data_IF_010235697150
#
_entry.id   IF_010235697150
#
_cell.length_a   1.000
_cell.length_b   1.000
_cell.length_c   1.000
_cell.angle_alpha   90.00
_cell.angle_beta   90.00
_cell.angle_gamma   90.00
#
_symmetry.space_group_name_H-M   'P 1'
#
loop_
_entity.id
_entity.type
_entity.pdbx_description
1 polymer ?
#
# COMPACT_ATOMS: atom_id res chain seq x y z
N UNK A 1 30.10 -12.45 33.67
CA UNK A 1 30.98 -10.93 32.98
C UNK A 1 30.42 -9.81 33.90
N UNK A 2 31.27 -9.22 35.01
CA UNK A 2 30.68 -8.41 36.08
C UNK A 2 30.43 -6.99 34.74
N UNK A 3 28.94 -6.88 34.78
CA UNK A 3 28.85 -5.18 34.30
C UNK A 3 28.99 -4.42 35.04
N UNK A 4 29.96 -2.80 34.50
CA UNK A 4 30.15 -1.77 35.81
C UNK A 4 28.95 -0.85 35.15
N UNK A 5 28.95 -0.73 36.86
CA UNK A 5 27.76 0.57 36.70
C UNK A 5 28.76 1.86 36.03
N UNK A 6 28.34 2.26 35.54
CA UNK A 6 28.64 4.05 34.72
C UNK A 6 27.53 4.74 35.38
N UNK A 7 27.60 4.98 36.49
CA UNK A 7 27.19 6.56 36.78
C UNK A 7 27.94 7.71 36.58
N UNK A 8 27.35 8.58 35.57
CA UNK A 8 27.68 9.50 35.43
C UNK A 8 26.70 10.66 34.88
N UNK A 9 25.50 10.93 35.44
CA UNK A 9 24.30 12.27 35.16
C UNK A 9 24.84 13.37 36.49
N UNK A 10 25.81 14.43 35.46
CA UNK A 10 26.58 15.66 36.27
C UNK A 10 25.20 16.44 36.86
N UNK A 11 25.64 16.55 38.05
CA UNK A 11 24.36 17.12 38.47
C UNK A 11 24.55 18.29 39.35
N UNK A 12 24.99 18.85 38.22
CA UNK A 12 25.23 20.55 38.01
C UNK A 12 24.78 21.38 36.71
N UNK A 13 23.52 21.55 36.14
CA UNK A 13 22.98 22.46 35.77
C UNK A 13 21.65 22.74 36.22
N UNK A 14 20.86 22.45 37.91
CA UNK A 14 19.93 22.23 38.58
C UNK A 14 20.45 23.54 39.71
N UNK A 15 20.95 24.63 39.22
CA UNK A 15 21.45 25.62 40.51
C UNK A 15 22.00 27.03 39.68
N UNK A 16 21.37 27.25 38.18
CA UNK A 16 21.40 28.85 37.96
C UNK A 16 19.96 28.98 37.24
N UNK A 17 19.12 29.40 37.70
CA UNK A 17 17.29 29.58 37.58
C UNK A 17 16.54 29.30 38.05
N UNK A 18 16.48 29.19 39.80
CA UNK A 18 15.69 28.95 40.11
C UNK A 18 14.92 30.21 40.95
N UNK A 19 14.60 31.62 40.18
CA UNK A 19 13.96 32.63 40.35
C UNK A 19 13.43 33.26 39.14
N UNK A 20 11.99 33.11 39.37
CA UNK A 20 11.26 34.08 37.84
C UNK A 20 10.16 32.98 37.38
N UNK A 21 9.70 32.05 37.96
CA UNK A 21 8.64 31.12 37.52
C UNK A 21 7.29 31.34 38.48
N UNK A 22 6.18 30.29 38.19
CA UNK A 22 5.40 31.08 38.80
C UNK A 22 5.54 29.53 39.52
N UNK A 23 5.18 29.33 41.04
CA UNK A 23 5.45 28.00 41.85
C UNK A 23 4.82 26.95 41.40
N UNK A 24 5.18 25.46 41.27
CA UNK A 24 4.18 24.47 40.73
C UNK A 24 3.29 23.98 41.65
N UNK A 25 2.04 23.69 41.06
CA UNK A 25 0.78 23.98 41.37
C UNK A 25 0.15 22.25 41.37
N UNK A 26 0.27 21.82 40.91
CA UNK A 26 -0.20 19.79 40.59
C UNK A 26 1.23 18.81 41.17
N UNK A 27 0.93 17.92 41.42
CA UNK A 27 1.95 17.30 42.06
C UNK A 27 1.47 15.81 40.66
N UNK A 28 2.43 15.12 40.17
CA UNK A 28 2.05 13.85 39.39
C UNK A 28 2.49 12.38 40.25
N UNK A 29 2.10 11.47 40.81
CA UNK A 29 2.36 10.47 41.37
C UNK A 29 2.65 9.74 40.15
N UNK A 30 3.83 8.30 40.33
CA UNK A 30 4.04 7.67 39.56
C UNK A 30 4.02 6.22 39.51
N UNK A 31 4.04 5.16 38.93
CA UNK A 31 3.82 4.06 39.65
C UNK A 31 4.92 2.94 40.67
N UNK A 32 6.06 3.80 41.17
CA UNK A 32 6.94 3.64 42.20
C UNK A 32 7.08 4.60 43.21
N UNK A 33 5.86 5.49 43.45
CA UNK A 33 5.58 6.26 44.50
C UNK A 33 6.04 7.45 44.54
N UNK A 34 7.27 7.84 43.50
CA UNK A 34 7.73 9.25 43.31
C UNK A 34 6.53 10.68 42.50
N UNK A 35 7.07 11.62 42.77
CA UNK A 35 6.56 12.59 42.57
C UNK A 35 6.69 13.68 41.78
N UNK A 36 6.41 13.94 40.40
CA UNK A 36 6.84 15.35 39.75
C UNK A 36 5.88 16.11 39.77
N UNK A 37 6.37 17.42 40.68
CA UNK A 37 6.22 18.69 40.76
C UNK A 37 6.25 19.32 39.12
N UNK A 38 4.99 19.78 39.20
CA UNK A 38 4.73 20.57 37.21
C UNK A 38 3.62 21.57 37.29
N UNK A 39 3.36 22.69 36.67
CA UNK A 39 2.50 23.49 36.40
C UNK A 39 1.25 22.88 35.43
N UNK A 40 -0.19 23.08 36.55
CA UNK A 40 -0.85 23.03 35.96
C UNK A 40 -1.36 23.73 34.48
N UNK A 41 -1.27 24.82 34.35
CA UNK A 41 -1.35 25.73 32.92
C UNK A 41 -0.62 25.24 32.02
N UNK A 42 0.40 24.47 31.78
CA UNK A 42 0.94 23.95 30.72
C UNK A 42 0.58 22.26 30.43
N UNK A 43 0.15 21.70 31.45
CA UNK A 43 -0.45 20.36 31.31
C UNK A 43 -2.26 20.40 30.81
N UNK A 44 -2.77 21.22 31.42
CA UNK A 44 -4.00 21.55 30.90
C UNK A 44 -3.96 21.81 29.16
N UNK A 45 -3.21 22.76 29.33
CA UNK A 45 -2.87 23.93 27.89
C UNK A 45 -2.84 22.43 26.76
N UNK A 46 -2.18 21.53 27.39
CA UNK A 46 -1.31 20.41 26.25
C UNK A 46 -2.13 19.00 26.14
N UNK A 47 -3.02 18.94 27.11
CA UNK A 47 -3.77 17.36 27.29
C UNK A 47 -5.09 18.13 28.01
N UNK A 48 -6.35 17.75 27.20
CA UNK A 48 -7.79 18.10 27.46
C UNK A 48 -7.95 16.79 28.65
N UNK A 49 -7.16 15.99 28.77
CA UNK A 49 -7.76 14.80 29.72
C UNK A 49 -6.54 15.68 30.69
N UNK A 50 -5.57 15.80 30.49
CA UNK A 50 -4.89 16.02 32.09
C UNK A 50 -5.42 17.55 32.92
N UNK A 51 -5.99 18.21 32.08
CA UNK A 51 -7.04 19.64 32.51
C UNK A 51 -8.42 18.78 33.16
N UNK A 52 -9.12 17.95 33.02
CA UNK A 52 -9.74 17.52 33.25
C UNK A 52 -9.87 16.48 34.78
N UNK A 53 -8.08 16.45 34.82
CA UNK A 53 -7.94 15.06 35.85
C UNK A 53 -7.50 16.25 37.23
N UNK A 54 -6.31 17.35 36.55
CA UNK A 54 -6.25 18.27 37.44
C UNK A 54 -7.75 19.26 38.18
N UNK A 55 -8.79 19.79 37.48
CA UNK A 55 -10.22 19.83 37.70
C UNK A 55 -10.75 18.87 39.26
N UNK A 56 -10.87 17.74 38.62
CA UNK A 56 -11.34 16.96 39.63
C UNK A 56 -10.41 16.70 40.63
N UNK A 57 -9.14 16.68 40.74
CA UNK A 57 -8.21 16.73 42.08
C UNK A 57 -8.27 17.87 42.83
N UNK A 58 -8.75 19.01 42.34
CA UNK A 58 -8.96 20.58 42.93
C UNK A 58 -10.27 20.40 43.93
N UNK A 59 -11.33 19.71 43.05
CA UNK A 59 -12.61 19.35 43.37
C UNK A 59 -12.68 18.73 44.59
N UNK A 60 -11.59 17.95 45.04
CA UNK A 60 -11.46 16.25 46.19
C UNK A 60 -11.41 17.38 47.25
N UNK A 61 -11.31 16.73 48.28
CA UNK A 61 -11.06 17.64 50.04
C UNK A 61 -9.57 17.13 50.65
N UNK A 62 -8.89 17.07 49.24
CA UNK A 62 -7.87 17.20 49.49
C UNK A 62 -7.06 18.48 48.94
N UNK A 63 -6.24 19.44 49.80
CA UNK A 63 -5.57 20.86 49.27
C UNK A 63 -4.76 20.44 48.42
N UNK A 64 -4.03 19.20 48.07
CA UNK A 64 -3.15 18.69 46.98
C UNK A 64 -3.05 18.30 46.22
N UNK A 65 -3.11 19.33 44.90
CA UNK A 65 -3.55 19.03 43.68
C UNK A 65 -2.85 17.93 42.93
N UNK A 66 -3.60 16.51 42.81
CA UNK A 66 -2.60 15.87 42.83
C UNK A 66 -3.17 14.87 41.48
N UNK A 67 -2.13 14.37 40.98
CA UNK A 67 -3.02 13.55 39.67
C UNK A 67 -2.29 12.14 39.25
N UNK A 68 -2.44 10.89 39.06
CA UNK A 68 -1.65 9.72 38.98
C UNK A 68 -1.52 8.69 37.34
N UNK A 69 -0.06 8.99 37.22
CA UNK A 69 -0.02 8.52 35.72
C UNK A 69 0.88 7.09 36.69
N UNK A 70 0.06 5.80 36.47
CA UNK A 70 0.41 4.85 36.50
C UNK A 70 1.00 3.89 35.39
N UNK A 71 1.12 2.60 35.47
CA UNK A 71 1.35 1.57 34.67
C UNK A 71 2.55 1.77 33.32
N UNK A 72 3.39 3.36 33.58
CA UNK A 72 4.24 3.52 32.95
C UNK A 72 5.53 3.39 33.98
N UNK A 73 6.57 3.14 33.36
CA UNK A 73 7.96 3.25 34.16
C UNK A 73 8.31 5.13 34.17
N UNK A 74 8.79 5.60 35.62
CA UNK A 74 8.56 6.79 36.19
C UNK A 74 9.74 7.96 35.10
N UNK A 75 10.80 7.31 34.68
CA UNK A 75 11.67 7.79 33.38
C UNK A 75 10.49 8.40 32.45
N UNK A 76 10.23 7.36 31.45
CA UNK A 76 9.35 7.68 30.98
C UNK A 76 7.75 8.21 30.98
N UNK A 77 7.29 8.87 32.23
CA UNK A 77 6.64 10.01 32.57
C UNK A 77 7.55 11.11 32.49
N UNK A 78 8.92 11.55 33.51
CA UNK A 78 9.60 12.56 33.47
C UNK A 78 9.72 12.88 31.78
N UNK A 79 9.84 11.98 30.85
CA UNK A 79 10.12 12.69 29.66
C UNK A 79 8.73 13.07 28.95
N UNK A 80 7.94 12.59 29.14
CA UNK A 80 6.43 12.73 28.35
C UNK A 80 6.07 14.15 29.35
N UNK A 81 6.38 14.28 30.80
CA UNK A 81 5.72 16.12 31.26
C UNK A 81 7.04 16.88 30.44
N UNK A 82 8.55 16.61 30.56
CA UNK A 82 9.23 17.25 29.71
C UNK A 82 9.32 17.39 28.49
N UNK A 83 8.69 16.85 27.40
CA UNK A 83 7.86 16.92 26.31
C UNK A 83 6.89 17.70 25.86
N UNK A 84 5.91 17.63 27.13
CA UNK A 84 4.63 18.88 27.28
C UNK A 84 5.05 19.91 27.11
N UNK A 85 6.26 20.67 28.39
CA UNK A 85 7.04 21.66 28.25
C UNK A 85 7.53 22.31 26.96
N UNK A 86 8.62 21.40 26.38
CA UNK A 86 9.39 21.41 24.98
C UNK A 86 7.92 21.89 24.16
N UNK A 87 7.24 21.13 23.61
CA UNK A 87 6.38 21.33 22.63
C UNK A 87 5.90 22.58 22.59
N UNK A 88 5.44 23.87 23.57
CA UNK A 88 5.75 25.44 23.45
C UNK A 88 6.96 26.01 22.85
N UNK A 89 8.34 25.29 22.90
CA UNK A 89 9.25 26.14 22.74
C UNK A 89 10.48 25.77 21.82
N UNK A 90 10.50 24.41 21.64
CA UNK A 90 11.60 24.08 20.38
C UNK A 90 10.43 22.46 19.51
N UNK A 91 10.94 22.96 18.14
CA UNK A 91 10.25 21.73 17.68
C UNK A 91 10.75 20.10 18.02
N UNK A 92 9.94 19.30 18.29
CA UNK A 92 9.77 18.03 17.99
C UNK A 92 10.79 17.02 17.69
N UNK A 93 11.64 17.64 16.48
CA UNK A 93 12.88 17.15 15.64
C UNK A 93 14.15 17.90 16.16
N UNK A 94 14.19 18.33 17.50
CA UNK A 94 15.84 18.51 17.74
C UNK A 94 16.56 17.55 18.17
N UNK A 95 17.57 17.62 17.93
CA UNK A 95 18.52 16.49 18.46
C UNK A 95 18.52 15.62 20.08
N UNK A 96 18.51 16.40 20.42
CA UNK A 96 17.85 16.45 22.43
C UNK A 96 16.27 15.94 22.54
N UNK A 97 15.60 16.22 22.11
CA UNK A 97 14.45 15.67 21.81
C UNK A 97 14.85 13.77 21.19
N UNK A 98 14.85 14.16 20.00
CA UNK A 98 15.12 12.59 18.91
C UNK A 98 15.39 11.65 20.39
N UNK A 99 16.53 11.97 21.30
CA UNK A 99 17.55 10.81 21.95
C UNK A 99 16.39 10.39 22.75
N UNK A 100 15.53 11.17 23.20
CA UNK A 100 14.50 10.77 24.70
C UNK A 100 13.54 10.26 23.80
N UNK A 101 12.84 11.15 22.70
CA UNK A 101 11.58 9.92 21.99
C UNK A 101 12.07 8.28 21.88
N UNK A 102 13.41 8.30 21.45
CA UNK A 102 14.19 7.14 20.83
C UNK A 102 14.21 5.68 22.02
N UNK A 103 14.56 6.08 23.42
CA UNK A 103 14.48 5.18 24.24
C UNK A 103 13.34 5.02 25.04
N UNK A 104 12.14 5.89 24.96
CA UNK A 104 11.30 5.91 25.30
C UNK A 104 9.87 5.84 24.28
N UNK A 105 9.66 5.63 23.22
CA UNK A 105 9.10 5.82 22.10
C UNK A 105 7.65 5.20 22.41
N UNK A 106 7.66 3.76 22.72
CA UNK A 106 6.28 3.06 22.33
C UNK A 106 5.77 3.48 23.87
N UNK A 107 6.19 3.60 24.89
CA UNK A 107 5.78 4.14 26.08
C UNK A 107 5.18 5.94 26.16
N UNK A 108 5.85 6.22 25.31
CA UNK A 108 5.42 8.07 24.93
C UNK A 108 4.36 8.05 23.93
N UNK A 109 4.25 6.67 22.93
CA UNK A 109 3.20 6.60 21.89
C UNK A 109 1.68 6.26 22.95
N UNK A 110 1.70 5.49 23.78
CA UNK A 110 0.90 5.09 24.38
C UNK A 110 -0.02 6.30 25.45
N UNK A 111 1.33 6.77 26.01
CA UNK A 111 0.75 8.32 26.62
C UNK A 111 -0.19 9.21 26.06
N UNK A 112 0.84 9.68 25.11
CA UNK A 112 -0.08 10.10 24.07
C UNK A 112 -0.96 10.32 23.13
N UNK A 113 -1.30 9.40 23.22
CA UNK A 113 -2.65 8.53 22.91
C UNK A 113 -3.83 8.71 23.91
N UNK A 114 -3.31 7.79 25.20
CA UNK A 114 -4.50 8.17 26.39
C UNK A 114 -4.40 9.48 26.84
N UNK A 115 -3.70 10.63 27.14
CA UNK A 115 -3.68 11.75 27.02
C UNK A 115 -4.17 12.82 26.30
N UNK A 116 -4.23 12.58 25.09
CA UNK A 116 -4.64 12.82 23.96
C UNK A 116 -4.07 14.08 23.51
N UNK A 117 -2.16 14.08 23.37
CA UNK A 117 -2.00 14.84 22.64
C UNK A 117 -1.16 14.49 21.18
N UNK A 118 -1.70 14.62 20.42
CA UNK A 118 -1.78 14.59 18.80
C UNK A 118 -0.29 15.01 18.14
N UNK A 119 -0.03 15.81 18.14
CA UNK A 119 1.73 16.68 17.78
C UNK A 119 2.57 15.59 18.41
N UNK A 120 2.61 15.19 19.91
CA UNK A 120 3.57 14.15 20.41
C UNK A 120 2.99 12.56 19.44
N UNK A 121 2.15 12.50 19.64
CA UNK A 121 1.46 11.27 18.97
C UNK A 121 2.11 10.75 18.15
N UNK A 122 2.58 11.69 16.85
CA UNK A 122 2.48 12.10 15.59
C UNK A 122 4.32 11.78 15.49
N UNK A 123 4.82 12.16 16.02
CA UNK A 123 6.30 12.30 16.35
C UNK A 123 6.71 10.78 17.04
N UNK A 124 6.03 10.45 18.18
CA UNK A 124 6.32 8.91 18.55
C UNK A 124 5.92 8.03 16.99
N UNK A 125 4.91 8.09 16.37
CA UNK A 125 4.38 7.08 15.31
C UNK A 125 5.88 6.89 14.37
N UNK A 126 6.34 8.02 14.43
CA UNK A 126 7.32 8.27 13.40
C UNK A 126 8.61 7.74 13.78
N UNK A 127 8.86 8.50 14.92
CA UNK A 127 10.10 7.43 15.85
C UNK A 127 10.50 5.99 15.61
N UNK A 128 9.06 5.39 15.92
CA UNK A 128 9.01 4.23 16.51
C UNK A 128 8.85 3.34 14.84
N UNK A 129 8.24 3.94 13.83
CA UNK A 129 8.36 3.61 12.83
C UNK A 129 9.80 3.41 12.24
N UNK A 130 10.64 4.21 12.19
CA UNK A 130 12.11 4.37 11.92
C UNK A 130 12.96 3.19 12.72
N UNK A 131 12.38 3.01 13.77
CA UNK A 131 13.04 1.11 14.52
C UNK A 131 12.02 0.27 14.26
N UNK A 132 11.54 -0.15 13.48
CA UNK A 132 10.56 -1.09 12.92
C UNK A 132 11.61 -2.35 12.40
N UNK A 133 11.87 -3.61 13.39
CA UNK A 133 11.87 -4.68 13.19
C UNK A 133 11.65 -5.97 12.56
N UNK A 134 11.98 -6.84 12.26
CA UNK A 134 10.71 -8.14 12.33
C UNK A 134 10.72 -8.74 13.56
N UNK A 135 12.00 -8.50 14.82
CA UNK A 135 11.24 -8.66 16.08
C UNK A 135 10.73 -8.23 16.57
N UNK A 136 10.72 -7.06 16.90
CA UNK A 136 9.37 -5.99 17.06
C UNK A 136 8.60 -5.53 16.38
N UNK A 137 8.07 -6.25 15.28
CA UNK A 137 6.70 -5.66 14.27
C UNK A 137 5.82 -6.07 14.79
N UNK A 138 5.50 -7.35 15.54
CA UNK A 138 3.95 -8.01 15.98
C UNK A 138 3.54 -6.95 17.29
N UNK A 139 4.60 -6.85 18.09
CA UNK A 139 3.87 -5.83 19.36
C UNK A 139 3.95 -4.78 19.54
N UNK A 140 4.68 -4.20 18.42
CA UNK A 140 4.34 -2.52 17.55
C UNK A 140 3.44 -2.37 17.13
N UNK A 141 2.89 -3.42 16.24
CA UNK A 141 1.41 -3.57 15.20
C UNK A 141 0.36 -3.61 16.27
N UNK A 142 0.53 -4.34 17.68
CA UNK A 142 -0.57 -4.51 18.45
C UNK A 142 -0.96 -3.24 18.94
N UNK A 143 0.35 -2.67 19.53
CA UNK A 143 0.07 -0.85 20.45
C UNK A 143 -0.21 0.20 18.95
N UNK A 144 0.26 -0.26 18.07
CA UNK A 144 -0.47 1.01 16.93
C UNK A 144 -2.04 0.79 17.07
N UNK A 145 -2.79 -0.45 17.22
CA UNK A 145 -4.05 -0.95 16.90
C UNK A 145 -4.60 -0.33 18.09
N UNK A 146 -4.11 -0.85 19.30
CA UNK A 146 -4.76 -0.15 20.55
C UNK A 146 -4.28 1.35 20.79
N UNK A 147 -3.75 2.35 20.23
CA UNK A 147 -3.17 3.13 20.16
C UNK A 147 -3.81 4.23 19.07
N UNK A 148 -4.83 3.42 17.82
CA UNK A 148 -5.33 4.41 16.79
C UNK A 148 -4.36 5.01 16.01
N UNK A 149 -3.26 4.34 15.83
CA UNK A 149 -2.44 4.82 14.55
C UNK A 149 -2.20 3.50 13.06
N UNK A 150 -3.13 4.21 12.67
CA UNK A 150 -3.51 3.19 11.62
C UNK A 150 -2.17 3.24 10.33
N UNK A 151 -1.35 4.50 10.19
CA UNK A 151 -0.04 4.37 9.69
C UNK A 151 0.61 3.26 9.93
N UNK A 152 1.26 4.02 11.19
CA UNK A 152 2.26 3.11 11.76
C UNK A 152 1.65 1.51 11.86
N UNK A 153 0.21 0.97 12.36
CA UNK A 153 -0.37 -0.26 11.88
C UNK A 153 0.20 -0.48 10.26
N UNK A 154 -0.20 0.17 9.44
CA UNK A 154 0.05 -0.43 7.98
C UNK A 154 1.67 -0.15 7.89
N UNK A 155 2.36 -0.14 8.15
CA UNK A 155 4.26 0.23 8.34
C UNK A 155 4.53 -1.69 8.63
N UNK A 156 3.74 -1.81 10.26
CA UNK A 156 3.85 -2.76 10.85
C UNK A 156 3.63 -4.20 9.89
N UNK A 157 2.44 -3.86 9.47
CA UNK A 157 1.84 -5.22 8.71
C UNK A 157 2.49 -5.12 7.19
N UNK A 158 3.07 -4.29 6.29
CA UNK A 158 4.02 -4.10 5.38
C UNK A 158 4.97 -4.61 5.63
N UNK A 159 5.65 -4.80 7.06
CA UNK A 159 6.91 -5.24 7.01
C UNK A 159 6.87 -7.27 7.54
N UNK A 160 5.64 -7.55 8.47
CA UNK A 160 5.16 -8.61 8.79
C UNK A 160 4.81 -9.18 7.50
N UNK A 161 4.94 -8.56 6.41
CA UNK A 161 4.30 -9.27 5.29
C UNK A 161 5.47 -9.02 4.18
N UNK A 162 6.55 -8.14 4.41
CA UNK A 162 7.60 -8.40 3.54
C UNK A 162 8.70 -9.60 3.91
N UNK A 163 8.71 -9.69 5.34
CA UNK A 163 9.83 -11.15 6.16
C UNK A 163 8.91 -11.62 7.43
N UNK A 164 7.97 -12.33 6.77
CA UNK A 164 7.03 -12.84 7.76
C UNK A 164 7.88 -14.32 8.41
N UNK A 165 8.98 -14.80 7.90
CA UNK A 165 10.02 -15.82 7.86
C UNK A 165 9.97 -15.22 9.01
N UNK A 166 11.14 -14.20 9.18
CA UNK A 166 11.42 -13.78 10.22
C UNK A 166 10.95 -13.40 11.56
N UNK A 167 9.41 -12.76 11.19
CA UNK A 167 9.07 -12.02 12.18
C UNK A 167 8.08 -13.42 13.27
N UNK A 168 8.24 -14.89 12.25
CA UNK A 168 7.53 -16.03 12.91
C UNK A 168 8.57 -16.68 14.29
N UNK A 169 9.69 -16.26 13.86
CA UNK A 169 11.14 -16.53 14.76
C UNK A 169 10.96 -15.92 16.44
N UNK A 170 10.07 -14.27 16.05
CA UNK A 170 10.07 -13.00 17.37
C UNK A 170 9.21 -13.68 18.52
N UNK A 171 9.81 -13.22 19.58
CA UNK A 171 9.10 -13.53 20.88
C UNK A 171 7.40 -12.76 20.90
N UNK A 172 7.33 -12.04 19.74
CA UNK A 172 6.23 -10.86 19.78
C UNK A 172 5.00 -11.68 19.27
N UNK A 173 5.25 -12.42 18.25
CA UNK A 173 4.49 -13.36 17.29
C UNK A 173 4.49 -14.74 17.96
N UNK A 174 5.39 -15.60 18.87
CA UNK A 174 4.92 -16.94 19.80
C UNK A 174 4.04 -16.23 20.92
N UNK A 175 4.38 -14.81 21.29
CA UNK A 175 3.12 -14.62 22.32
C UNK A 175 1.76 -14.55 21.94
N UNK A 176 1.60 -13.58 20.44
CA UNK A 176 0.39 -14.06 20.13
C UNK A 176 -0.44 -14.99 19.34
N UNK A 177 0.65 -16.35 18.92
CA UNK A 177 0.02 -17.58 18.87
C UNK A 177 -0.45 -18.27 20.12
N UNK A 178 0.15 -18.05 21.61
CA UNK A 178 -0.27 -18.23 22.76
C UNK A 178 -1.65 -17.82 23.65
N UNK A 179 -1.85 -16.59 23.06
CA UNK A 179 -2.76 -15.59 23.68
C UNK A 179 -2.93 -14.71 23.18
N UNK A 180 -3.64 -14.69 21.73
CA UNK A 180 -4.24 -13.58 21.26
C UNK A 180 -4.14 -14.01 20.08
N UNK A 181 -5.04 -15.02 19.63
CA UNK A 181 -6.06 -16.02 18.57
C UNK A 181 -6.60 -15.05 17.58
N UNK A 182 -7.20 -13.75 18.59
CA UNK A 182 -8.08 -12.83 17.00
C UNK A 182 -6.72 -12.08 16.82
N UNK A 183 -6.04 -11.66 16.86
CA UNK A 183 -4.58 -11.26 15.99
C UNK A 183 -3.90 -11.94 15.32
N UNK A 184 -3.48 -13.20 15.50
CA UNK A 184 -3.20 -14.29 15.01
C UNK A 184 -3.87 -14.11 13.56
N UNK A 185 -5.44 -14.56 13.37
CA UNK A 185 -6.09 -14.66 12.40
C UNK A 185 -6.22 -13.67 12.05
N UNK A 186 -6.24 -12.35 12.48
CA UNK A 186 -6.24 -11.03 11.35
C UNK A 186 -4.90 -11.11 10.59
N UNK A 187 -3.93 -11.42 11.19
CA UNK A 187 -2.38 -11.10 10.43
C UNK A 187 -2.17 -11.92 9.62
N UNK A 188 -3.07 -13.29 9.88
CA UNK A 188 -2.79 -14.27 9.00
C UNK A 188 -3.46 -13.91 7.42
N UNK A 189 -4.99 -13.61 7.79
CA UNK A 189 -6.20 -13.15 6.82
C UNK A 189 -5.57 -12.02 5.86
N UNK A 190 -4.69 -11.66 6.65
CA UNK A 190 -4.28 -10.22 5.87
C UNK A 190 -2.88 -10.25 4.60
N UNK A 191 -2.02 -11.55 5.10
CA UNK A 191 -0.75 -12.22 4.66
C UNK A 191 -1.93 -13.17 3.30
N UNK A 192 -2.48 -13.77 3.44
CA UNK A 192 -3.50 -14.75 2.85
C UNK A 192 -4.16 -13.67 1.27
N UNK A 193 -4.63 -12.47 1.86
CA UNK A 193 -5.15 -11.26 1.07
C UNK A 193 -3.81 -10.98 0.07
N UNK A 194 -3.28 -10.80 0.93
CA UNK A 194 -2.05 -10.01 -0.10
C UNK A 194 -2.25 -10.88 -1.00
N UNK A 195 -1.04 -12.46 -0.89
CA UNK A 195 -0.83 -13.05 -1.95
C UNK A 195 -1.83 -13.32 -2.88
N UNK A 196 -3.17 -13.63 -1.89
CA UNK A 196 -4.34 -13.50 -3.50
C UNK A 196 -4.44 -12.47 -4.39
N UNK A 197 -3.85 -11.04 -4.21
CA UNK A 197 -3.92 -9.71 -4.82
C UNK A 197 -2.54 -10.09 -5.69
N UNK A 198 -1.44 -10.31 -5.08
CA UNK A 198 -0.12 -10.77 -6.13
C UNK A 198 -0.94 -11.63 -7.06
N UNK A 199 -1.44 -12.55 -6.98
CA UNK A 199 -1.64 -13.74 -7.69
C UNK A 199 -2.62 -13.61 -8.67
N UNK A 200 -3.66 -13.20 -7.99
CA UNK A 200 -4.75 -12.31 -9.03
C UNK A 200 -3.74 -11.71 -10.26
N UNK A 201 -3.54 -10.27 -9.81
CA UNK A 201 -2.72 -9.14 -10.83
C UNK A 201 -1.58 -9.77 -11.41
N UNK A 202 -1.30 -11.11 -11.15
CA UNK A 202 0.39 -11.46 -11.96
C UNK A 202 -0.31 -12.45 -13.38
N UNK A 203 -1.28 -13.69 -12.97
CA UNK A 203 -2.67 -13.89 -14.25
C UNK A 203 -3.43 -12.66 -14.50
N UNK A 204 -3.86 -11.28 -14.23
CA UNK A 204 -4.44 -10.66 -15.27
C UNK A 204 -3.41 -9.60 -16.15
N UNK A 205 -2.00 -9.75 -15.61
CA UNK A 205 -0.91 -9.05 -16.43
C UNK A 205 -0.85 -9.89 -17.64
N UNK A 206 -0.83 -11.16 -17.19
CA UNK A 206 -0.34 -12.34 -18.32
C UNK A 206 -1.49 -12.54 -19.12
N UNK A 207 -2.62 -12.64 -18.72
CA UNK A 207 -3.95 -12.29 -19.50
C UNK A 207 -4.01 -11.30 -20.48
N UNK A 208 -3.43 -10.00 -19.98
CA UNK A 208 -3.68 -9.03 -20.68
C UNK A 208 -2.55 -8.92 -21.91
N UNK A 209 -1.81 -9.51 -21.54
CA UNK A 209 -0.89 -9.54 -22.89
C UNK A 209 -1.38 -10.45 -23.97
N UNK A 210 -1.95 -11.54 -23.75
CA UNK A 210 -2.26 -12.40 -24.43
C UNK A 210 -3.39 -11.32 -25.42
N UNK A 211 -4.53 -10.68 -24.25
CA UNK A 211 -5.50 -9.60 -25.17
C UNK A 211 -4.98 -9.12 -25.77
N UNK A 212 -3.61 -8.19 -25.17
CA UNK A 212 -2.68 -7.20 -26.83
C UNK A 212 -2.38 -8.36 -27.68
N UNK A 213 -1.74 -9.07 -27.65
CA UNK A 213 -1.38 -9.69 -29.21
C UNK A 213 -2.47 -10.55 -29.67
N UNK A 214 -3.57 -10.60 -29.30
CA UNK A 214 -4.63 -10.76 -30.01
C UNK A 214 -5.17 -9.51 -30.85
N UNK A 215 -5.04 -8.43 -30.08
CA UNK A 215 -5.84 -6.79 -30.63
C UNK A 215 -4.34 -6.85 -31.85
N UNK A 216 -2.88 -6.77 -31.70
CA UNK A 216 -2.51 -6.46 -32.65
C UNK A 216 -2.25 -7.45 -34.12
N UNK A 217 -2.67 -8.96 -33.97
CA UNK A 217 -3.40 -9.55 -34.81
C UNK A 217 -4.04 -9.10 -35.48
N UNK A 218 -5.33 -8.49 -34.59
CA UNK A 218 -6.42 -8.09 -35.82
C UNK A 218 -6.35 -6.83 -36.33
N UNK A 219 -5.10 -5.89 -35.79
CA UNK A 219 -4.75 -4.59 -36.59
C UNK A 219 -3.92 -5.12 -37.85
N UNK A 220 -3.13 -6.75 -37.89
CA UNK A 220 -2.42 -6.98 -38.63
C UNK A 220 -3.61 -7.30 -39.75
N UNK A 221 -4.42 -8.10 -39.34
CA UNK A 221 -5.74 -8.63 -40.71
C UNK A 221 -5.93 -7.32 -41.10
N UNK A 222 -6.35 -5.98 -40.63
CA UNK A 222 -6.44 -4.88 -41.30
C UNK A 222 -5.29 -4.49 -42.57
N UNK A 223 -4.25 -4.71 -41.83
CA UNK A 223 -2.96 -4.02 -42.66
C UNK A 223 -2.68 -4.86 -44.07
N UNK A 224 -3.11 -6.56 -43.57
CA UNK A 224 -2.63 -7.27 -44.44
C UNK A 224 -3.68 -6.93 -45.52
N UNK A 225 -5.45 -6.55 -45.85
CA UNK A 225 -5.74 -6.59 -46.10
C UNK A 225 -7.03 -5.23 -46.62
N UNK A 226 -6.24 -3.92 -45.94
CA UNK A 226 -6.62 -2.95 -46.39
C UNK A 226 -6.04 -1.78 -46.40
N UNK A 227 -4.60 -2.18 -46.08
CA UNK A 227 -3.63 -1.34 -45.76
C UNK A 227 -2.17 -1.76 -47.03
N UNK A 228 -2.20 -2.43 -47.14
CA UNK A 228 -1.10 -2.91 -48.28
C UNK A 228 0.02 -3.33 -47.41
N UNK A 229 -0.01 -4.87 -47.39
CA UNK A 229 1.32 -5.36 -46.40
C UNK A 229 2.26 -5.95 -47.59
N UNK A 230 3.63 -5.38 -47.37
CA UNK A 230 4.14 -5.55 -48.76
C UNK A 230 4.59 -6.86 -49.31
N UNK A 231 5.26 -7.06 -49.98
CA UNK A 231 4.97 -8.47 -50.78
C UNK A 231 6.49 -9.37 -49.75
N UNK A 232 6.11 -10.81 -50.11
CA UNK A 232 6.39 -11.91 -49.07
C UNK A 232 7.99 -12.35 -49.33
N UNK A 233 8.28 -11.27 -49.51
CA UNK A 233 10.17 -11.37 -49.40
C UNK A 233 10.98 -10.38 -48.59
N UNK A 234 9.77 -8.96 -47.70
CA UNK A 234 10.44 -8.81 -46.99
C UNK A 234 10.01 -8.76 -45.80
N UNK A 235 10.22 -8.31 -44.78
CA UNK A 235 9.88 -8.39 -43.21
C UNK A 235 8.62 -7.14 -43.32
N UNK A 236 7.74 -7.19 -42.72
CA UNK A 236 6.84 -6.53 -42.31
C UNK A 236 7.88 -5.47 -41.06
N UNK A 237 7.57 -4.38 -41.42
CA UNK A 237 8.15 -3.21 -40.79
C UNK A 237 7.33 -2.79 -39.44
N UNK A 238 5.90 -2.81 -39.68
CA UNK A 238 4.88 -2.51 -38.86
C UNK A 238 4.43 -3.01 -37.59
N UNK A 239 4.40 -4.63 -38.14
CA UNK A 239 4.32 -5.58 -37.23
C UNK A 239 5.05 -7.00 -36.96
N UNK A 240 5.18 -7.42 -35.96
CA UNK A 240 5.73 -8.84 -35.95
C UNK A 240 4.80 -10.04 -36.38
N UNK A 241 3.68 -9.67 -35.98
CA UNK A 241 2.65 -11.30 -35.99
C UNK A 241 2.21 -11.22 -37.69
N UNK A 242 2.60 -10.44 -38.66
CA UNK A 242 2.02 -9.93 -39.97
C UNK A 242 2.70 -11.41 -40.51
N UNK A 243 4.21 -11.94 -40.14
CA UNK A 243 4.28 -13.28 -40.78
C UNK A 243 3.84 -14.28 -40.66
N UNK A 244 3.83 -14.74 -39.03
CA UNK A 244 2.93 -15.72 -38.95
C UNK A 244 1.11 -15.90 -38.99
N UNK A 245 0.78 -14.66 -39.70
CA UNK A 245 -0.72 -14.55 -39.87
C UNK A 245 -0.71 -14.79 -41.54
N UNK A 246 0.62 -14.28 -42.30
CA UNK A 246 0.65 -14.49 -43.96
C UNK A 246 0.94 -16.22 -43.50
N UNK A 247 1.71 -16.83 -42.95
CA UNK A 247 1.74 -18.55 -43.30
C UNK A 247 0.51 -18.86 -42.91
N UNK A 248 -0.26 -18.93 -42.22
CA UNK A 248 -1.44 -19.21 -41.63
C UNK A 248 -2.31 -18.90 -43.02
N UNK A 249 -2.56 -18.12 -43.32
CA UNK A 249 -3.48 -17.39 -44.93
C UNK A 249 -2.85 -18.38 -45.91
N UNK A 250 -1.32 -18.48 -46.40
CA UNK A 250 -1.30 -19.61 -47.36
C UNK A 250 -1.77 -21.09 -47.45
N UNK A 251 -1.60 -21.41 -45.56
CA UNK A 251 -2.05 -22.82 -45.28
C UNK A 251 -3.59 -22.87 -45.47
N UNK A 252 -3.83 -21.61 -45.13
CA UNK A 252 -5.69 -21.89 -45.22
C UNK A 252 -6.18 -21.87 -46.65
N UNK A 253 -5.36 -21.38 -47.71
CA UNK A 253 -5.93 -21.54 -49.28
C UNK A 253 -5.68 -22.73 -49.34
N UNK A 254 -4.68 -23.11 -49.69
CA UNK A 254 -3.92 -24.73 -50.40
C UNK A 254 -4.61 -25.88 -49.31
N UNK A 255 -5.17 -25.46 -48.13
CA UNK A 255 -5.31 -26.90 -47.37
C UNK A 255 -6.53 -27.62 -47.31
N UNK A 256 -6.81 -28.54 -48.11
CA UNK A 256 -7.99 -29.55 -48.35
C UNK A 256 -8.86 -30.26 -47.35
N UNK A 257 -8.36 -30.31 -45.95
CA UNK A 257 -8.77 -30.12 -44.75
C UNK A 257 -9.37 -29.28 -43.54
N UNK A 258 -9.63 -27.99 -44.65
CA UNK A 258 -10.39 -26.85 -43.67
C UNK A 258 -11.09 -26.86 -43.47
N UNK A 259 -12.45 -27.58 -43.93
CA UNK A 259 -13.64 -27.50 -44.31
C UNK A 259 -14.38 -28.55 -43.68
N UNK A 260 -13.26 -29.97 -43.53
CA UNK A 260 -14.06 -31.15 -42.53
C UNK A 260 -15.10 -31.25 -42.18
N UNK A 261 -16.24 -31.86 -42.03
CA UNK A 261 -17.10 -32.08 -41.19
C UNK A 261 -16.86 -33.37 -40.40
N UNK A 262 -16.92 -33.04 -39.06
CA UNK A 262 -16.30 -34.20 -38.58
C UNK A 262 -14.89 -35.21 -38.04
N UNK A 263 -14.87 -34.48 -36.87
CA UNK A 263 -13.54 -35.03 -36.17
C UNK A 263 -11.91 -34.51 -36.79
N UNK A 264 -11.68 -34.55 -37.66
CA UNK A 264 -10.46 -35.14 -38.69
C UNK A 264 -10.05 -33.44 -39.18
N UNK A 265 -10.50 -32.38 -38.87
CA UNK A 265 -10.45 -31.00 -39.64
C UNK A 265 -9.07 -30.40 -39.13
N UNK A 266 -8.41 -30.13 -39.89
CA UNK A 266 -6.84 -29.14 -39.85
C UNK A 266 -7.18 -28.13 -38.80
N UNK A 267 -6.00 -28.29 -37.48
CA UNK A 267 -5.65 -27.72 -36.26
C UNK A 267 -5.31 -25.96 -36.64
N UNK A 268 -4.35 -25.66 -38.08
CA UNK A 268 -4.27 -24.60 -38.58
C UNK A 268 -5.41 -23.51 -38.98
N UNK A 269 -6.12 -24.55 -39.64
CA UNK A 269 -7.26 -23.70 -39.87
C UNK A 269 -8.29 -23.89 -39.63
N UNK A 270 -8.79 -24.24 -38.36
CA UNK A 270 -9.41 -24.43 -37.01
C UNK A 270 -9.17 -23.04 -36.27
N UNK A 271 -7.83 -22.44 -36.34
CA UNK A 271 -6.89 -21.39 -35.29
C UNK A 271 -7.27 -20.26 -36.73
N UNK A 272 -7.28 -20.49 -37.59
CA UNK A 272 -7.18 -19.48 -38.56
C UNK A 272 -8.93 -18.62 -38.85
N UNK A 273 -9.42 -19.17 -38.86
CA UNK A 273 -11.02 -19.45 -38.91
C UNK A 273 -11.88 -18.52 -37.57
N UNK A 274 -10.98 -19.13 -36.22
CA UNK A 274 -11.04 -18.22 -35.06
C UNK A 274 -10.45 -17.17 -34.75
N UNK A 275 -9.46 -16.63 -35.45
CA UNK A 275 -9.05 -15.54 -35.77
C UNK A 275 -9.82 -14.41 -35.94
N UNK A 276 -10.40 -15.00 -37.35
CA UNK A 276 -11.40 -14.19 -38.68
C UNK A 276 -13.06 -14.03 -37.89
N UNK A 277 -13.28 -14.90 -37.02
CA UNK A 277 -14.53 -15.06 -36.05
C UNK A 277 -14.25 -13.93 -35.00
N UNK A 278 -12.93 -13.59 -34.11
CA UNK A 278 -12.49 -12.65 -33.60
C UNK A 278 -12.58 -11.22 -33.83
N UNK A 279 -12.19 -11.05 -34.94
CA UNK A 279 -11.86 -9.88 -36.04
C UNK A 279 -13.52 -9.52 -36.32
N UNK A 280 -14.42 -10.77 -36.59
CA UNK A 280 -15.86 -9.77 -37.13
C UNK A 280 -16.32 -9.18 -35.79
N UNK A 281 -15.99 -9.84 -34.58
CA UNK A 281 -16.52 -9.97 -33.01
C UNK A 281 -15.87 -8.39 -32.57
N UNK A 282 -14.85 -7.74 -32.93
CA UNK A 282 -14.04 -6.45 -32.65
C UNK A 282 -14.21 -5.78 -33.68
N UNK A 283 -14.56 -5.96 -34.60
CA UNK A 283 -14.21 -5.35 -36.35
C UNK A 283 -15.81 -4.32 -36.08
N UNK A 284 -15.69 -2.87 -36.06
CA UNK A 284 -16.72 -1.93 -36.15
C UNK A 284 -17.20 -1.21 -37.46
N UNK A 285 -16.39 -1.69 -38.72
CA UNK A 285 -16.94 -1.53 -39.87
C UNK A 285 -18.02 -2.45 -40.65
N UNK A 286 -19.14 -2.16 -40.72
CA UNK A 286 -20.21 -3.02 -41.27
C UNK A 286 -20.37 -3.91 -42.65
N UNK A 287 -19.86 -3.27 -43.87
CA UNK A 287 -19.81 -3.28 -44.89
C UNK A 287 -18.66 -3.04 -45.95
N UNK A 288 -17.82 -2.14 -45.31
CA UNK A 288 -16.73 -2.04 -45.85
C UNK A 288 -15.09 -3.08 -45.61
N UNK A 289 -15.59 -3.96 -44.36
CA UNK A 289 -14.36 -3.94 -44.13
C UNK A 289 -13.95 -4.51 -45.06
N UNK A 290 -12.67 -5.26 -45.67
CA UNK A 290 -11.66 -5.69 -46.72
C UNK A 290 -11.40 -7.28 -46.37
N UNK A 291 -11.42 -7.40 -44.26
CA UNK A 291 -11.10 -8.60 -44.07
C UNK A 291 -12.01 -9.70 -44.24
N UNK A 292 -11.09 -11.27 -45.02
CA UNK A 292 -12.27 -12.24 -45.42
C UNK A 292 -13.13 -12.27 -44.43
N UNK A 293 -14.29 -13.18 -44.95
CA UNK A 293 -15.15 -13.86 -43.82
C UNK A 293 -15.71 -12.97 -42.66
N UNK A 294 -15.69 -11.49 -42.26
CA UNK A 294 -15.75 -11.00 -41.82
C UNK A 294 -17.16 -10.44 -41.46
N UNK A 295 -18.20 -9.75 -42.87
CA UNK A 295 -19.59 -9.96 -42.96
C UNK A 295 -20.20 -11.57 -43.13
N UNK A 296 -19.47 -12.32 -43.04
CA UNK A 296 -20.33 -13.83 -42.78
C UNK A 296 -20.51 -14.35 -41.10
N UNK A 297 -18.73 -14.18 -40.67
CA UNK A 297 -19.51 -14.69 -39.17
C UNK A 297 -20.20 -12.99 -38.34
N UNK A 298 -20.07 -12.07 -39.02
CA UNK A 298 -20.99 -10.80 -38.08
C UNK A 298 -22.54 -11.28 -38.35
N UNK A 299 -23.44 -12.08 -39.32
CA UNK A 299 -24.29 -12.62 -39.54
C UNK A 299 -24.46 -13.85 -38.97
N UNK A 300 -23.87 -14.77 -38.84
CA UNK A 300 -23.55 -15.89 -38.15
C UNK A 300 -23.39 -16.03 -36.46
N UNK A 301 -22.94 -14.47 -36.05
CA UNK A 301 -23.02 -13.96 -34.87
C UNK A 301 -24.35 -14.18 -34.12
N UNK A 302 -24.94 -13.07 -34.94
CA UNK A 302 -26.33 -12.67 -34.31
C UNK A 302 -27.71 -14.09 -34.45
N UNK A 303 -27.05 -14.55 -35.64
CA UNK A 303 -28.21 -15.95 -35.76
C UNK A 303 -27.77 -16.94 -34.35
N UNK A 304 -26.68 -17.12 -33.94
CA UNK A 304 -26.24 -18.15 -33.02
C UNK A 304 -26.14 -17.64 -31.66
N UNK A 305 -27.17 -18.22 -30.63
CA UNK A 305 -26.70 -17.51 -28.99
C UNK A 305 -24.84 -17.97 -29.06
N UNK A 306 -24.11 -16.69 -29.07
CA UNK A 306 -22.33 -16.87 -28.65
C UNK A 306 -22.69 -17.66 -27.22
N UNK A 307 -21.53 -18.27 -27.28
CA UNK A 307 -21.03 -18.71 -25.49
C UNK A 307 -20.76 -17.34 -24.93
N UNK A 308 -20.96 -17.22 -23.71
CA UNK A 308 -20.41 -16.05 -22.50
C UNK A 308 -19.19 -16.35 -22.74
N UNK A 309 -18.52 -17.34 -23.03
CA UNK A 309 -16.63 -17.32 -22.41
C UNK A 309 -16.22 -16.08 -24.51
N UNK A 310 -16.78 -16.60 -25.17
CA UNK A 310 -16.54 -15.90 -26.35
C UNK A 310 -16.94 -14.44 -26.49
N UNK A 311 -17.70 -14.08 -26.01
CA UNK A 311 -18.24 -12.66 -25.85
C UNK A 311 -17.44 -12.09 -25.15
N UNK A 312 -16.87 -12.23 -24.15
CA UNK A 312 -16.10 -11.75 -23.05
C UNK A 312 -14.89 -11.84 -23.64
N UNK A 313 -13.98 -12.63 -24.40
CA UNK A 313 -13.05 -12.67 -24.83
C UNK A 313 -13.02 -11.27 -25.66
N UNK A 314 -13.97 -11.43 -26.75
CA UNK A 314 -13.60 -10.23 -27.82
C UNK A 314 -14.00 -9.07 -26.73
N UNK A 315 -14.74 -8.66 -26.06
CA UNK A 315 -14.62 -7.63 -24.99
C UNK A 315 -13.37 -7.28 -24.47
N UNK A 316 -12.96 -8.21 -24.21
CA UNK A 316 -11.59 -8.43 -23.29
C UNK A 316 -10.54 -7.35 -24.24
N UNK A 317 -10.29 -8.12 -25.60
CA UNK A 317 -9.79 -7.70 -26.75
C UNK A 317 -9.61 -6.85 -27.43
N UNK A 318 -11.04 -6.35 -27.41
CA UNK A 318 -11.62 -4.84 -28.07
C UNK A 318 -10.96 -3.61 -26.98
N UNK A 319 -11.22 -4.34 -25.53
CA UNK A 319 -11.00 -3.01 -24.51
C UNK A 319 -9.11 -3.08 -24.54
N UNK A 320 -8.28 -4.27 -24.68
CA UNK A 320 -6.41 -4.14 -25.00
C UNK A 320 -6.53 -3.03 -26.71
N UNK A 321 -7.16 -3.26 -27.20
CA UNK A 321 -7.02 -3.16 -28.10
C UNK A 321 -7.29 -0.60 -28.28
N UNK A 322 -8.50 -0.94 -27.35
CA UNK A 322 -8.54 1.23 -27.28
C UNK A 322 -7.42 1.05 -26.47
N UNK A 323 -7.07 0.34 -25.06
CA UNK A 323 -6.10 0.50 -23.87
C UNK A 323 -4.17 0.90 -25.11
N UNK A 324 -4.01 0.31 -25.84
CA UNK A 324 -2.72 0.07 -26.68
C UNK A 324 -2.97 1.48 -27.83
N UNK A 325 -3.76 2.10 -28.16
CA UNK A 325 -4.08 2.85 -29.18
C UNK A 325 -4.06 3.88 -28.02
N UNK A 326 -4.62 4.20 -27.11
CA UNK A 326 -4.13 5.14 -25.95
C UNK A 326 -2.87 5.35 -25.27
N UNK A 327 -2.28 4.39 -25.06
CA UNK A 327 -0.58 4.38 -24.57
C UNK A 327 0.08 5.25 -25.64
N UNK A 328 -0.17 4.70 -27.01
CA UNK A 328 0.85 4.92 -27.92
C UNK A 328 0.18 6.28 -28.37
N UNK A 329 -0.78 7.44 -28.08
CA UNK A 329 -1.10 8.92 -28.34
C UNK A 329 -0.35 9.65 -27.31
N UNK A 330 0.44 10.37 -28.44
CA UNK A 330 1.31 11.29 -28.08
C UNK A 330 0.52 12.77 -27.12
N UNK A 331 1.44 12.16 -25.57
CA UNK A 331 1.11 12.97 -24.51
C UNK A 331 0.76 14.44 -25.16
N UNK A 332 0.07 15.26 -24.78
CA UNK A 332 -0.18 16.68 -24.70
C UNK A 332 1.25 17.44 -24.05
N UNK A 333 1.64 18.00 -24.79
CA UNK A 333 3.06 18.87 -23.92
C UNK A 333 2.69 19.72 -22.74
N UNK A 334 1.80 20.54 -22.07
CA UNK A 334 0.72 20.86 -21.40
C UNK A 334 0.64 19.88 -19.88
N UNK A 335 0.73 18.93 -20.73
CA UNK A 335 0.14 17.56 -19.52
C UNK A 335 1.73 17.21 -19.18
N UNK A 336 2.50 17.41 -19.47
CA UNK A 336 4.32 16.83 -19.50
C UNK A 336 4.86 17.65 -18.78
N UNK A 337 4.71 19.34 -18.78
CA UNK A 337 4.60 20.41 -18.18
C UNK A 337 4.55 20.76 -16.98
N UNK A 338 2.94 19.80 -16.56
CA UNK A 338 1.78 20.04 -15.45
C UNK A 338 2.64 19.10 -14.39
N UNK A 339 3.20 17.74 -15.17
CA UNK A 339 3.57 17.02 -14.15
C UNK A 339 4.84 17.19 -14.16
N UNK A 340 5.62 17.66 -14.89
CA UNK A 340 7.60 18.19 -14.44
C UNK A 340 6.96 19.21 -13.25
N UNK A 341 6.35 20.53 -13.27
CA UNK A 341 6.20 21.21 -12.00
C UNK A 341 5.30 20.62 -10.94
N UNK A 342 4.72 20.05 -10.91
CA UNK A 342 4.04 18.67 -9.78
C UNK A 342 5.42 17.89 -9.31
N UNK A 343 6.25 17.66 -9.98
CA UNK A 343 7.52 16.48 -9.30
C UNK A 343 8.47 17.96 -8.47
N UNK A 344 8.81 18.82 -9.18
CA UNK A 344 9.75 19.76 -8.78
C UNK A 344 9.42 20.69 -7.25
N UNK A 345 8.12 20.12 -6.88
CA UNK A 345 7.42 20.66 -5.59
C UNK A 345 7.35 19.81 -4.38
N UNK A 346 7.84 18.58 -4.72
CA UNK A 346 8.29 17.51 -3.45
C UNK A 346 9.52 17.60 -3.52
#
# INVERSE_FOLDING_TARGET
MRVKSSNNCNPELHKAGAEMGPPTDVQIVTSDGNTIAAHSSVLSSASPVLERMIDRARKGWNSDSTIRILGVPSDAVVAFVQLLYSSRMVPLSSPEIEDVLDQHCLQLLAMSHKYRVPSLKRSCEEAVAVQLTPDNAVDVLKLAKLCDAPRLYQQCAQLVAKDFLAVQESDGWKFVQRHDMMLELEILQFLEDRDERKKRWKQQREAQKVYQELSEAMNCLHHIFADGCPEMREPCTWFESCQGLKLLMQHFATCDKKLARGGGGCLRCKRMCQIFRLHSSTCSESKSCRVPFCSHFKTKTQAEKLDKTWRLLAKKVATAKVMSSLANRKRPEEVDQSWAKYMRRK
#
